data_IF_567459225277
#
_entry.id   IF_567459225277
#
_cell.length_a   1.000
_cell.length_b   1.000
_cell.length_c   1.000
_cell.angle_alpha   90.00
_cell.angle_beta   90.00
_cell.angle_gamma   90.00
#
_symmetry.space_group_name_H-M   'P 1'
#
loop_
_entity.id
_entity.type
_entity.pdbx_description
1 polymer ?
#
# COMPACT_ATOMS: atom_id res chain seq x y z
N UNK A 1 1.97 -20.85 31.70
CA UNK A 1 1.35 -20.84 30.50
C UNK A 1 0.65 -19.71 30.11
N UNK A 2 1.38 -19.30 29.03
CA UNK A 2 0.45 -17.86 28.59
C UNK A 2 -0.95 -18.57 27.50
N UNK A 3 -1.78 -18.01 27.63
CA UNK A 3 -2.97 -18.66 27.15
C UNK A 3 -3.00 -17.86 26.26
N UNK A 4 -2.65 -18.55 24.92
CA UNK A 4 -2.97 -18.13 23.36
C UNK A 4 -4.38 -18.64 23.49
N UNK A 5 -5.09 -17.91 23.59
CA UNK A 5 -6.61 -17.41 23.45
C UNK A 5 -6.05 -16.58 21.69
N UNK A 6 -6.30 -17.42 20.65
CA UNK A 6 -6.35 -16.98 19.44
C UNK A 6 -7.55 -15.84 19.44
N UNK A 7 -6.77 -14.54 19.70
CA UNK A 7 -7.00 -13.36 19.18
C UNK A 7 -7.34 -13.15 17.53
N UNK A 8 -8.42 -13.51 17.09
CA UNK A 8 -9.04 -13.84 15.69
C UNK A 8 -9.13 -12.27 14.86
N UNK A 9 -8.53 -11.52 14.27
CA UNK A 9 -8.18 -10.23 14.11
C UNK A 9 -9.35 -10.19 13.09
N UNK A 10 -10.40 -9.17 13.70
CA UNK A 10 -11.85 -9.38 13.25
C UNK A 10 -11.40 -8.48 11.69
N UNK A 11 -12.23 -8.89 10.88
CA UNK A 11 -12.58 -8.33 9.44
C UNK A 11 -12.69 -7.22 9.52
N UNK A 12 -13.59 -6.32 10.29
CA UNK A 12 -13.55 -4.47 10.59
C UNK A 12 -11.78 -4.36 10.73
N UNK A 13 -11.54 -4.93 11.31
CA UNK A 13 -9.68 -4.39 11.60
C UNK A 13 -8.43 -4.56 10.61
N UNK A 14 -8.82 -5.91 9.98
CA UNK A 14 -8.57 -6.43 8.59
C UNK A 14 -8.94 -5.14 7.44
N UNK A 15 -10.14 -5.16 7.05
CA UNK A 15 -10.32 -3.86 6.43
C UNK A 15 -9.71 -2.38 6.24
N UNK A 16 -9.39 -1.94 7.77
CA UNK A 16 -9.13 -0.96 8.25
C UNK A 16 -7.52 -0.88 7.82
N UNK A 17 -6.75 -1.89 8.44
CA UNK A 17 -5.87 -2.21 7.83
C UNK A 17 -4.99 -2.13 6.33
N UNK A 18 -5.74 -3.20 5.56
CA UNK A 18 -5.73 -2.81 4.10
C UNK A 18 -6.65 -1.37 3.40
N UNK A 19 -7.22 -0.68 3.97
CA UNK A 19 -7.52 1.01 3.92
C UNK A 19 -6.51 1.78 4.05
N UNK A 20 -5.77 1.58 5.15
CA UNK A 20 -4.58 2.53 5.70
C UNK A 20 -3.36 2.56 4.59
N UNK A 21 -3.48 0.72 4.69
CA UNK A 21 -1.85 1.14 3.53
C UNK A 21 -2.22 1.56 2.12
N UNK A 22 -3.47 1.40 1.22
CA UNK A 22 -3.86 1.31 0.43
C UNK A 22 -4.42 2.97 0.19
N UNK A 23 -4.31 3.47 1.13
CA UNK A 23 -4.57 4.94 1.51
C UNK A 23 -3.44 5.61 1.31
N UNK A 24 -2.68 5.46 1.46
CA UNK A 24 -0.97 5.85 2.04
C UNK A 24 -0.44 5.80 0.50
N UNK A 25 -0.34 4.79 -0.41
CA UNK A 25 0.01 4.65 -1.53
C UNK A 25 -0.65 5.74 -2.42
N UNK A 26 -1.93 6.19 -2.56
CA UNK A 26 -3.02 6.10 -3.35
C UNK A 26 -2.35 7.79 -3.40
N UNK A 27 -2.54 8.37 -1.93
CA UNK A 27 -2.36 9.66 -1.53
C UNK A 27 -0.97 10.50 -1.68
N UNK A 28 0.30 9.51 -0.73
CA UNK A 28 1.58 9.98 -1.08
C UNK A 28 2.33 9.49 -1.97
N UNK A 29 2.37 8.54 -2.64
CA UNK A 29 3.19 7.63 -3.89
C UNK A 29 3.05 7.77 -5.12
N UNK A 30 1.80 7.88 -5.25
CA UNK A 30 1.06 8.31 -6.72
C UNK A 30 1.27 9.42 -7.22
N UNK A 31 0.34 10.25 -6.45
CA UNK A 31 -0.05 11.78 -7.34
C UNK A 31 1.35 12.17 -8.16
N UNK A 32 2.59 12.23 -7.58
CA UNK A 32 3.07 13.00 -7.56
C UNK A 32 4.33 12.27 -9.04
N UNK A 33 4.17 11.51 -9.47
CA UNK A 33 4.43 9.95 -10.65
C UNK A 33 3.47 10.57 -11.61
N UNK A 34 2.29 10.93 -11.13
CA UNK A 34 1.22 10.31 -12.45
C UNK A 34 1.09 11.61 -13.27
N UNK A 35 1.65 12.73 -11.84
CA UNK A 35 1.43 14.43 -12.79
C UNK A 35 2.56 14.30 -13.33
N UNK A 36 4.07 14.56 -13.07
CA UNK A 36 5.05 14.29 -13.86
C UNK A 36 4.90 13.44 -15.38
N UNK A 37 4.51 12.43 -15.33
CA UNK A 37 4.19 11.47 -16.69
C UNK A 37 3.27 11.39 -17.12
N UNK A 38 1.71 12.37 -16.70
CA UNK A 38 0.82 11.78 -17.62
C UNK A 38 -0.17 12.63 -17.47
N UNK A 39 -0.19 14.40 -16.58
CA UNK A 39 -1.04 15.45 -16.80
C UNK A 39 -2.16 14.66 -16.22
N UNK A 40 -3.29 15.05 -16.98
CA UNK A 40 -4.28 14.83 -17.14
C UNK A 40 -4.75 13.11 -16.92
N UNK A 41 -4.17 12.56 -17.33
CA UNK A 41 -4.28 10.91 -17.48
C UNK A 41 -3.89 10.52 -16.09
N UNK A 42 -3.67 10.93 -15.07
CA UNK A 42 -3.45 10.12 -13.64
C UNK A 42 -4.78 9.36 -13.14
N UNK A 43 -5.55 9.59 -12.79
CA UNK A 43 -6.88 9.03 -12.99
C UNK A 43 -6.59 7.77 -13.52
N UNK A 44 -6.84 8.10 -14.76
CA UNK A 44 -7.15 6.19 -15.90
C UNK A 44 -5.72 5.32 -15.33
N UNK A 45 -4.29 6.00 -15.19
CA UNK A 45 -3.65 4.73 -14.53
C UNK A 45 -4.06 4.34 -13.31
N UNK A 46 -4.33 4.73 -12.48
CA UNK A 46 -4.58 4.65 -11.15
C UNK A 46 -5.85 3.50 -11.13
N UNK A 47 -6.84 3.88 -11.98
CA UNK A 47 -7.84 3.19 -11.98
C UNK A 47 -8.09 1.70 -13.08
N UNK A 48 -6.53 2.11 -13.75
CA UNK A 48 -5.87 0.48 -14.25
C UNK A 48 -5.64 -0.06 -13.58
N UNK A 49 -4.47 -0.04 -12.99
CA UNK A 49 -3.85 -0.29 -12.10
C UNK A 49 -4.68 -1.25 -11.13
N UNK A 50 -5.82 -0.59 -10.27
CA UNK A 50 -6.65 -0.95 -9.26
C UNK A 50 -7.56 -2.25 -10.01
N UNK A 51 -7.72 -2.04 -11.46
CA UNK A 51 -8.54 -3.33 -12.10
C UNK A 51 -7.73 -4.56 -12.39
N UNK A 52 -6.55 -4.15 -12.33
CA UNK A 52 -5.22 -5.11 -12.71
C UNK A 52 -5.57 -5.89 -11.46
N UNK A 53 -4.85 -5.01 -9.88
CA UNK A 53 -4.94 -5.87 -8.85
C UNK A 53 -6.38 -6.40 -8.51
N UNK A 54 -7.50 -6.00 -8.86
CA UNK A 54 -8.64 -6.32 -8.54
C UNK A 54 -8.69 -7.46 -9.10
N UNK A 55 -8.34 -8.27 -10.51
CA UNK A 55 -8.08 -9.36 -11.39
C UNK A 55 -7.56 -9.97 -10.52
N UNK A 56 -6.15 -10.07 -10.21
CA UNK A 56 -5.27 -10.74 -9.29
C UNK A 56 -5.68 -11.19 -8.24
N UNK A 57 -6.46 -10.18 -7.56
CA UNK A 57 -7.28 -10.78 -5.94
C UNK A 57 -8.39 -11.40 -6.48
N UNK A 58 -8.91 -11.87 -7.56
CA UNK A 58 -10.33 -12.60 -8.05
C UNK A 58 -9.35 -13.83 -8.24
N UNK A 59 -8.03 -13.88 -8.94
CA UNK A 59 -7.37 -15.04 -9.72
C UNK A 59 -6.62 -15.92 -8.21
N UNK A 60 -6.49 -14.94 -6.87
CA UNK A 60 -6.08 -15.16 -5.51
C UNK A 60 -7.19 -16.19 -4.94
N UNK A 61 -7.91 -15.43 -4.29
CA UNK A 61 -9.13 -16.07 -4.03
C UNK A 61 -10.37 -17.48 -4.72
N UNK A 62 -9.92 -17.49 -6.26
CA UNK A 62 -10.45 -18.71 -6.81
C UNK A 62 -9.03 -19.42 -6.16
N UNK A 63 -8.11 -19.38 -6.21
CA UNK A 63 -7.00 -20.44 -5.89
C UNK A 63 -7.07 -20.82 -4.01
N UNK A 64 -7.03 -19.80 -3.28
CA UNK A 64 -8.03 -20.61 -1.82
C UNK A 64 -8.77 -20.83 -1.69
N UNK A 65 -10.13 -20.65 -2.25
CA UNK A 65 -11.61 -21.40 -2.38
C UNK A 65 -11.10 -23.16 -2.99
N UNK A 66 -9.89 -23.77 -3.83
CA UNK A 66 -9.95 -24.86 -3.85
C UNK A 66 -8.88 -25.73 -2.48
N UNK A 67 -7.97 -24.86 -1.65
CA UNK A 67 -7.14 -24.85 -0.72
C UNK A 67 -7.99 -24.18 0.34
N UNK A 68 -8.97 -24.49 1.35
CA UNK A 68 -9.65 -23.87 2.39
C UNK A 68 -8.46 -24.43 3.45
N UNK A 69 -8.48 -23.06 4.60
CA UNK A 69 -7.90 -23.50 5.45
C UNK A 69 -6.23 -23.37 5.20
N UNK A 70 -5.41 -23.51 4.20
CA UNK A 70 -4.25 -23.55 3.91
C UNK A 70 -3.43 -22.14 3.54
N UNK A 71 -2.52 -22.13 4.28
CA UNK A 71 -1.30 -21.15 3.67
C UNK A 71 -0.91 -20.67 2.60
N UNK A 72 -0.56 -19.60 2.10
CA UNK A 72 -0.02 -19.37 0.72
C UNK A 72 1.10 -20.84 0.34
N UNK A 73 2.19 -20.99 1.77
CA UNK A 73 3.03 -21.84 1.00
C UNK A 73 2.96 -23.02 1.13
N UNK A 74 1.42 -23.20 2.08
CA UNK A 74 1.27 -24.92 1.85
C UNK A 74 0.92 -25.13 0.66
N UNK A 75 0.07 -24.32 -0.29
CA UNK A 75 -0.76 -23.97 -1.19
C UNK A 75 0.50 -24.52 -2.81
N UNK A 76 1.51 -23.41 -2.16
CA UNK A 76 2.83 -24.03 -2.90
C UNK A 76 3.12 -24.67 -2.93
N UNK A 77 3.38 -25.72 -1.86
CA UNK A 77 3.68 -26.79 -1.59
C UNK A 77 3.05 -27.88 -2.03
N UNK A 78 1.99 -27.95 -1.86
CA UNK A 78 0.59 -28.75 -2.48
C UNK A 78 0.90 -28.88 -4.78
N UNK A 79 1.14 -27.60 -4.89
CA UNK A 79 1.40 -27.64 -6.27
C UNK A 79 2.47 -27.90 -6.95
N UNK A 80 3.73 -27.18 -6.18
CA UNK A 80 5.16 -27.54 -6.95
C UNK A 80 6.24 -28.28 -5.92
N UNK A 81 5.56 -28.45 -5.29
CA UNK A 81 6.98 -29.61 -4.58
C UNK A 81 7.50 -28.77 -3.32
N UNK A 82 7.71 -29.75 -2.50
CA UNK A 82 8.01 -28.64 -1.36
C UNK A 82 9.76 -27.73 -1.67
N UNK A 83 10.82 -28.02 -2.80
CA UNK A 83 11.86 -26.92 -3.14
C UNK A 83 11.08 -25.95 -3.97
N UNK A 84 9.74 -25.88 -4.51
CA UNK A 84 8.92 -24.88 -5.25
C UNK A 84 8.71 -24.07 -3.81
N UNK A 85 8.09 -24.79 -3.02
CA UNK A 85 7.07 -23.80 -1.49
C UNK A 85 8.57 -23.21 -1.34
N UNK A 86 9.91 -23.62 -1.12
CA UNK A 86 10.63 -23.09 -0.11
C UNK A 86 11.50 -21.61 -1.85
N UNK A 87 11.33 -21.91 -3.00
CA UNK A 87 11.78 -20.82 -3.54
C UNK A 87 10.66 -19.59 -3.47
N UNK A 88 9.37 -20.81 -3.20
CA UNK A 88 8.44 -18.85 -3.05
C UNK A 88 8.60 -17.85 -1.63
N UNK A 89 9.08 -19.29 -0.81
CA UNK A 89 9.06 -18.34 0.45
C UNK A 89 10.55 -17.56 0.41
N UNK A 90 11.52 -18.19 0.01
CA UNK A 90 12.85 -16.82 -0.56
C UNK A 90 12.19 -15.55 -0.96
N UNK A 91 11.63 -16.21 -2.13
CA UNK A 91 11.30 -14.61 -2.87
C UNK A 91 10.21 -13.68 -2.25
N UNK A 92 9.10 -14.21 -1.28
CA UNK A 92 8.34 -13.07 -0.88
C UNK A 92 9.34 -13.10 0.62
N UNK A 93 10.37 -13.19 1.24
CA UNK A 93 10.59 -12.94 2.08
C UNK A 93 11.74 -10.95 1.39
N UNK A 94 12.99 -11.67 0.23
CA UNK A 94 13.15 -10.89 -0.58
C UNK A 94 12.05 -9.45 -0.97
N UNK A 95 11.14 -9.62 -1.40
CA UNK A 95 10.02 -8.70 -1.67
C UNK A 95 9.55 -8.08 -0.45
N UNK A 96 9.51 -8.95 0.23
CA UNK A 96 8.92 -7.93 1.34
C UNK A 96 9.88 -6.97 1.90
N UNK A 97 11.59 -7.58 2.67
CA UNK A 97 12.17 -6.77 3.00
C UNK A 97 12.56 -5.69 2.18
N UNK A 98 12.76 -5.86 0.73
CA UNK A 98 12.76 -4.67 -0.59
C UNK A 98 11.46 -3.88 -0.25
N UNK A 99 10.31 -3.86 0.11
CA UNK A 99 9.15 -3.13 0.07
C UNK A 99 9.71 -1.98 1.04
N UNK A 100 10.02 -2.64 2.20
CA UNK A 100 10.02 -2.19 3.51
C UNK A 100 10.89 -1.12 3.72
N UNK A 101 12.22 -1.66 2.86
CA UNK A 101 13.47 -0.78 2.60
C UNK A 101 12.79 0.56 1.75
N UNK A 102 12.15 0.62 0.53
CA UNK A 102 11.86 1.65 -0.50
C UNK A 102 10.76 2.17 0.65
N UNK A 103 9.81 1.59 1.10
CA UNK A 103 8.91 2.35 2.44
C UNK A 103 9.80 3.34 3.10
N UNK A 104 10.62 2.63 4.15
CA UNK A 104 11.49 3.56 4.97
C UNK A 104 12.49 4.48 4.52
N UNK A 105 12.76 4.21 3.14
CA UNK A 105 13.11 5.87 2.56
C UNK A 105 12.44 6.71 2.02
N UNK A 106 11.42 6.12 0.86
CA UNK A 106 10.15 7.29 0.70
C UNK A 106 10.16 8.37 1.89
N UNK A 107 9.73 7.28 3.31
CA UNK A 107 9.05 8.61 4.94
C UNK A 107 9.94 9.14 4.67
N UNK A 108 11.13 8.84 4.99
CA UNK A 108 12.26 9.68 5.64
C UNK A 108 12.55 10.79 4.62
N UNK A 109 12.50 10.46 3.38
CA UNK A 109 12.82 11.50 2.20
C UNK A 109 11.28 12.77 2.44
N UNK A 110 10.16 12.03 2.71
CA UNK A 110 8.97 12.80 2.81
C UNK A 110 8.89 13.76 4.05
N UNK A 111 9.46 13.28 4.71
CA UNK A 111 9.87 14.23 6.41
C UNK A 111 10.89 15.30 6.72
N UNK A 112 11.71 14.89 5.44
CA UNK A 112 12.83 16.25 5.26
C UNK A 112 11.97 16.95 4.60
N UNK A 113 11.35 16.66 3.13
CA UNK A 113 11.04 17.36 2.88
C UNK A 113 9.74 18.51 3.07
N UNK A 114 8.99 17.72 3.78
CA UNK A 114 8.07 18.91 4.78
C UNK A 114 8.27 18.81 6.25
N UNK A 115 8.72 18.37 7.12
CA UNK A 115 9.22 18.33 8.49
C UNK A 115 10.10 18.97 8.93
N UNK A 116 11.29 18.22 8.76
CA UNK A 116 12.36 18.67 9.04
C UNK A 116 13.86 18.21 7.90
N UNK A 117 13.64 19.64 7.71
CA UNK A 117 14.46 19.77 5.91
C UNK A 117 15.98 20.06 6.91
N UNK A 118 16.22 20.16 8.18
CA UNK A 118 17.51 20.01 8.81
C UNK A 118 18.45 19.39 9.57
N UNK A 119 17.39 18.26 9.20
CA UNK A 119 18.29 16.72 9.93
C UNK A 119 18.73 15.89 9.09
N UNK A 120 19.74 15.32 9.46
CA UNK A 120 20.37 14.24 8.21
C UNK A 120 19.46 13.38 8.18
N UNK A 121 19.24 12.59 6.83
CA UNK A 121 18.63 11.29 6.22
C UNK A 121 18.33 10.05 7.29
N UNK A 122 19.74 10.33 7.77
CA UNK A 122 20.37 8.57 8.57
C UNK A 122 19.31 8.91 9.89
N UNK A 123 19.38 9.72 10.46
CA UNK A 123 18.63 10.11 11.70
C UNK A 123 17.64 9.50 11.52
N UNK A 124 16.34 10.18 10.78
CA UNK A 124 15.16 10.19 10.65
C UNK A 124 15.25 8.53 10.43
N UNK A 125 15.77 8.12 9.02
CA UNK A 125 15.52 6.48 8.64
C UNK A 125 15.84 5.51 9.79
N UNK A 126 16.61 5.65 10.77
CA UNK A 126 17.37 4.75 11.58
C UNK A 126 16.12 4.85 13.34
N UNK A 127 15.42 6.43 13.33
CA UNK A 127 14.55 6.44 14.59
C UNK A 127 13.05 5.45 13.44
N UNK A 128 12.98 5.93 12.57
CA UNK A 128 11.45 5.04 12.14
C UNK A 128 11.61 3.74 11.69
N UNK A 129 13.03 3.07 11.73
CA UNK A 129 13.78 1.83 11.65
C UNK A 129 12.90 0.90 12.96
N UNK A 130 13.58 1.97 14.20
CA UNK A 130 13.23 1.76 15.42
C UNK A 130 12.07 1.41 15.62
N UNK A 131 10.66 2.91 15.41
CA UNK A 131 9.64 2.60 15.44
C UNK A 131 9.05 1.43 14.59
N UNK A 132 9.19 0.99 13.98
CA UNK A 132 8.79 -0.22 13.14
C UNK A 132 9.02 -1.65 14.14
N UNK A 133 10.14 -1.60 13.99
CA UNK A 133 10.87 -2.69 14.56
C UNK A 133 9.91 -2.90 16.29
N UNK A 134 9.75 -1.46 17.16
CA UNK A 134 8.84 -2.00 17.87
C UNK A 134 7.06 -2.23 17.67
N UNK A 135 6.39 -1.64 16.70
CA UNK A 135 5.37 -2.01 16.42
C UNK A 135 5.60 -3.46 15.49
N UNK A 136 6.27 -3.98 15.12
CA UNK A 136 6.22 -5.14 14.66
C UNK A 136 6.03 -6.35 16.12
N UNK A 137 7.10 -6.17 17.73
CA UNK A 137 6.83 -6.85 18.05
C UNK A 137 6.19 -6.63 18.92
N UNK A 138 4.77 -5.62 18.66
CA UNK A 138 3.72 -5.96 19.28
C UNK A 138 3.00 -6.61 18.45
N UNK A 139 2.86 -7.18 17.66
CA UNK A 139 2.11 -7.91 16.31
C UNK A 139 1.13 -7.18 15.63
N UNK A 140 1.14 -7.75 14.12
CA UNK A 140 -0.11 -7.03 13.39
C UNK A 140 -1.41 -7.03 13.97
N UNK A 141 -1.93 -7.43 14.92
CA UNK A 141 -2.76 -7.62 15.53
C UNK A 141 -3.44 -6.16 16.48
N UNK A 142 -2.56 -6.35 17.07
CA UNK A 142 -2.21 -4.83 18.09
C UNK A 142 -2.25 -3.03 17.20
N UNK A 143 -1.46 -3.47 15.56
CA UNK A 143 -1.34 -2.76 14.74
C UNK A 143 -2.51 -2.53 13.86
N UNK A 144 -3.67 -3.39 13.43
CA UNK A 144 -4.76 -3.72 13.03
C UNK A 144 -5.65 -2.97 13.58
N UNK A 145 -5.77 -3.02 15.28
CA UNK A 145 -6.74 -2.84 16.21
C UNK A 145 -6.30 -0.82 16.63
N UNK A 146 -5.16 -0.75 16.06
CA UNK A 146 -4.59 1.02 16.55
C UNK A 146 -4.91 1.59 15.03
N UNK A 147 -5.05 0.85 14.31
CA UNK A 147 -4.95 1.70 12.74
C UNK A 147 -6.83 1.71 12.85
N UNK A 148 -7.74 0.71 13.56
CA UNK A 148 -8.99 1.07 13.39
C UNK A 148 -9.48 1.77 14.18
N UNK A 149 -8.75 2.17 15.38
CA UNK A 149 -9.20 3.42 16.22
C UNK A 149 -9.01 4.79 15.63
N UNK A 150 -8.23 4.66 14.69
CA UNK A 150 -7.46 6.20 14.41
C UNK A 150 -7.98 6.59 12.80
N UNK A 151 -8.82 4.97 12.09
CA UNK A 151 -9.69 5.34 11.42
C UNK A 151 -10.09 6.36 10.99
N UNK A 152 -11.09 6.70 11.44
CA UNK A 152 -11.74 7.80 11.75
C UNK A 152 -11.46 9.14 11.58
N UNK A 153 -10.82 8.95 12.53
CA UNK A 153 -9.99 10.72 12.40
C UNK A 153 -9.31 10.81 11.08
N UNK A 154 -8.66 9.87 10.07
CA UNK A 154 -7.76 9.91 8.99
C UNK A 154 -8.93 10.27 7.94
N UNK A 155 -10.11 9.86 8.16
CA UNK A 155 -11.07 10.33 7.37
C UNK A 155 -11.71 11.59 7.42
N UNK A 156 -11.91 11.87 8.82
CA UNK A 156 -12.80 12.97 8.90
C UNK A 156 -11.59 14.20 8.59
N UNK A 157 -10.34 13.87 8.79
CA UNK A 157 -9.39 15.23 8.29
C UNK A 157 -9.16 15.03 7.25
N UNK A 158 -9.58 14.02 6.32
CA UNK A 158 -9.33 14.10 4.29
C UNK A 158 -10.54 14.92 4.09
N UNK A 159 -11.52 14.67 4.56
CA UNK A 159 -12.65 15.14 4.68
C UNK A 159 -13.03 16.57 4.37
N UNK A 160 -12.40 16.80 5.72
CA UNK A 160 -12.22 18.70 6.13
C UNK A 160 -11.37 19.19 4.92
N UNK A 161 -10.14 18.32 5.09
CA UNK A 161 -9.08 19.00 3.08
C UNK A 161 -9.71 19.55 2.04
N UNK A 162 -10.35 18.41 1.32
CA UNK A 162 -11.19 18.79 1.03
C UNK A 162 -12.22 19.55 0.43
N UNK A 163 -13.05 19.65 1.49
CA UNK A 163 -13.90 21.07 1.81
C UNK A 163 -12.88 21.92 1.37
N UNK A 164 -11.97 22.05 2.00
CA UNK A 164 -11.28 23.48 2.38
C UNK A 164 -10.55 23.89 1.17
N UNK A 165 -10.08 22.73 0.31
CA UNK A 165 -9.87 22.85 -1.23
C UNK A 165 -10.72 23.42 -2.06
N UNK A 166 -12.04 23.27 -1.99
CA UNK A 166 -12.95 23.06 -2.69
C UNK A 166 -12.91 24.83 -3.90
N UNK A 167 -12.74 25.69 -2.82
CA UNK A 167 -12.63 27.13 -3.79
C UNK A 167 -11.49 27.17 -4.77
N UNK A 168 -9.96 25.78 -4.93
CA UNK A 168 -9.42 26.01 -5.41
C UNK A 168 -9.68 24.69 -6.77
N UNK A 169 -10.54 24.20 -6.83
CA UNK A 169 -10.57 23.19 -8.08
C UNK A 169 -11.24 24.32 -8.92
N UNK A 170 -10.21 23.69 -10.22
CA UNK A 170 -10.71 24.13 -11.37
C UNK A 170 -10.60 23.06 -12.09
N UNK A 171 -11.99 22.72 -12.63
CA UNK A 171 -12.40 21.44 -13.39
C UNK A 171 -11.86 21.29 -14.77
N UNK A 172 -11.65 23.08 -15.33
CA UNK A 172 -10.85 23.47 -16.48
C UNK A 172 -9.45 22.34 -16.63
N UNK A 173 -8.51 22.31 -15.29
CA UNK A 173 -7.27 21.13 -15.29
C UNK A 173 -7.60 19.60 -15.33
N UNK A 174 -8.57 19.42 -15.66
CA UNK A 174 -9.03 18.01 -15.98
C UNK A 174 -9.44 17.81 -17.15
N UNK A 175 -9.25 18.86 -18.28
CA UNK A 175 -9.32 19.10 -19.62
C UNK A 175 -7.84 19.34 -20.02
N UNK A 176 -7.45 18.12 -21.20
CA UNK A 176 -8.14 17.37 -21.61
C UNK A 176 -8.22 15.75 -21.50
N UNK A 177 -9.52 15.50 -21.11
CA UNK A 177 -10.14 14.12 -20.80
C UNK A 177 -9.06 13.20 -20.74
N UNK A 178 -8.67 13.10 -22.11
CA UNK A 178 -7.81 11.55 -22.75
C UNK A 178 -6.51 12.05 -22.90
N UNK A 179 -5.83 13.45 -22.37
CA UNK A 179 -4.25 14.02 -22.55
C UNK A 179 -3.70 13.76 -24.27
N UNK A 180 -2.77 13.26 -24.03
CA UNK A 180 -2.19 13.24 -25.50
C UNK A 180 -2.58 11.63 -26.19
N UNK A 181 -3.26 11.28 -25.68
CA UNK A 181 -3.72 10.00 -26.46
C UNK A 181 -3.77 9.02 -25.55
N UNK A 182 -4.57 7.74 -26.23
CA UNK A 182 -4.36 6.43 -25.37
C UNK A 182 -3.33 5.16 -25.57
N UNK A 183 -2.95 5.49 -26.55
CA UNK A 183 -1.45 5.44 -27.10
C UNK A 183 -0.64 4.89 -26.05
N UNK A 184 -0.55 6.44 -25.73
CA UNK A 184 0.85 6.68 -24.76
C UNK A 184 0.60 6.46 -23.28
N UNK A 185 -0.96 6.27 -22.85
CA UNK A 185 -1.16 5.42 -21.68
C UNK A 185 -0.80 4.19 -21.50
N UNK A 186 -1.17 3.50 -22.40
CA UNK A 186 -0.86 2.13 -22.70
C UNK A 186 1.09 1.84 -22.15
N UNK A 187 1.97 2.60 -23.06
CA UNK A 187 2.57 2.86 -23.06
C UNK A 187 3.26 3.13 -22.00
N UNK A 188 3.23 4.17 -20.94
CA UNK A 188 3.48 4.31 -19.46
C UNK A 188 2.98 3.08 -18.88
N UNK A 189 1.69 3.06 -18.45
CA UNK A 189 1.56 1.81 -17.28
C UNK A 189 2.03 0.75 -17.83
N UNK A 190 3.13 0.11 -18.89
CA UNK A 190 3.37 -1.00 -19.07
C UNK A 190 5.00 -0.86 -18.51
N UNK A 191 5.62 0.22 -18.13
CA UNK A 191 7.08 0.66 -17.84
C UNK A 191 6.95 1.07 -16.24
N UNK A 192 5.48 1.25 -15.67
CA UNK A 192 5.75 1.25 -14.30
C UNK A 192 5.98 -0.18 -13.28
#
# INVERSE_FOLDING_TARGET
MINYQQDRMGVAEGIALVFVVTFKSVFLSEPVRSIINGAGLAWLIVFLHGMVLLGLLLLMLQVFKHYPGCDLLEVAERILGKWGAWLVGIYYVCLFVFNSALNLRQFAENTLLTALPQIEFKVIAFWYGVAAAVLVYFGVESLARALYTILPFIVSAVIIVLLLLRPFYQIYFLAPWLGTGIGQVISFSLKV
#
